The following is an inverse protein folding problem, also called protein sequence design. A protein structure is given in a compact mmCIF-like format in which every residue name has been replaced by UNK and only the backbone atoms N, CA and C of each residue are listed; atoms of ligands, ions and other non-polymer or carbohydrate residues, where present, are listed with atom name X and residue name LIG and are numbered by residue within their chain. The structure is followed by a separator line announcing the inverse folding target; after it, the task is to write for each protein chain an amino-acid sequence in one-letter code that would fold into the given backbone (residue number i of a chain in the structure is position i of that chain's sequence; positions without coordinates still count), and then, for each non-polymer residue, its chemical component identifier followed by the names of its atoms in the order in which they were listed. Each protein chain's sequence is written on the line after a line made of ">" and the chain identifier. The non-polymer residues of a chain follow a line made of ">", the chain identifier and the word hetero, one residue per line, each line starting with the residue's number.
data_IF_578821794690
#
_entry.id   IF_578821794690
#
_cell.length_a   1.000
_cell.length_b   1.000
_cell.length_c   1.000
_cell.angle_alpha   90.00
_cell.angle_beta   90.00
_cell.angle_gamma   90.00
#
_symmetry.space_group_name_H-M   'P 1'
#
loop_
_entity.id
_entity.type
_entity.pdbx_description
1 polymer ?
#
# COMPACT_ATOMS: atom_id res chain seq x y z
N UNK A 1 -6.95 39.26 68.22
CA UNK A 1 -6.66 39.84 67.14
C UNK A 1 -5.11 40.21 66.24
N UNK A 2 -4.70 39.10 66.12
CA UNK A 2 -3.39 39.51 64.96
C UNK A 2 -2.88 38.44 64.31
N UNK A 3 -3.08 38.26 62.91
CA UNK A 3 -2.83 38.15 61.30
C UNK A 3 -1.52 36.92 61.61
N UNK A 4 -1.80 36.07 60.68
CA UNK A 4 -1.23 34.55 60.31
C UNK A 4 -0.25 35.22 58.80
N UNK A 5 0.82 35.06 58.92
CA UNK A 5 1.69 34.86 57.97
C UNK A 5 1.09 34.15 56.81
N UNK A 6 1.00 34.67 55.10
CA UNK A 6 0.89 33.79 53.95
C UNK A 6 2.17 33.62 53.55
N UNK A 7 2.64 32.42 53.27
CA UNK A 7 4.03 32.47 52.16
C UNK A 7 2.99 31.76 50.84
N UNK A 8 2.91 32.11 50.07
CA UNK A 8 2.72 31.87 48.73
C UNK A 8 3.66 30.84 47.83
N UNK A 9 3.32 29.80 48.07
CA UNK A 9 3.97 29.05 47.08
C UNK A 9 3.55 28.62 45.60
N UNK A 10 4.40 29.56 44.45
CA UNK A 10 3.16 28.69 43.22
C UNK A 10 3.98 27.52 42.90
N UNK A 11 3.23 26.82 42.77
CA UNK A 11 3.36 25.70 41.81
C UNK A 11 2.93 26.51 40.28
N UNK A 12 3.85 26.31 39.48
CA UNK A 12 4.19 26.09 38.05
C UNK A 12 3.97 24.53 38.17
N UNK A 13 3.29 23.72 37.02
CA UNK A 13 3.54 22.54 36.52
C UNK A 13 3.38 22.61 34.98
N UNK A 14 4.39 22.01 34.56
CA UNK A 14 4.87 22.60 33.11
C UNK A 14 4.07 21.13 32.86
N UNK A 15 3.24 21.13 32.13
CA UNK A 15 2.68 19.80 31.14
C UNK A 15 3.63 19.79 29.95
N UNK A 16 4.59 18.55 30.10
CA UNK A 16 5.25 18.42 28.66
C UNK A 16 4.29 17.39 28.17
N UNK A 17 3.98 18.15 26.82
CA UNK A 17 3.29 17.37 25.58
C UNK A 17 4.44 16.38 25.43
N UNK A 18 4.38 15.23 25.05
CA UNK A 18 5.36 13.81 24.39
C UNK A 18 5.16 14.47 23.37
N UNK A 19 5.78 14.63 22.41
CA UNK A 19 5.17 14.38 21.38
C UNK A 19 5.66 13.10 20.24
N UNK A 20 5.32 11.97 21.14
CA UNK A 20 5.78 10.49 20.17
C UNK A 20 5.35 10.65 19.03
N UNK A 21 6.53 9.56 18.44
CA UNK A 21 6.16 9.02 16.88
C UNK A 21 4.84 9.16 17.01
N UNK A 22 3.61 9.04 15.95
CA UNK A 22 2.39 8.94 15.80
C UNK A 22 2.51 7.33 15.21
N UNK A 23 2.07 6.10 16.30
CA UNK A 23 2.03 4.67 15.20
C UNK A 23 2.04 5.00 13.83
N UNK A 24 2.45 4.31 12.59
CA UNK A 24 1.99 4.07 10.79
C UNK A 24 0.51 3.44 11.14
N UNK A 25 -0.35 4.30 10.67
CA UNK A 25 -1.45 4.20 10.50
C UNK A 25 -1.39 1.93 9.73
N UNK A 26 -1.97 1.32 10.20
CA UNK A 26 -2.12 0.06 9.17
C UNK A 26 -2.98 0.29 7.86
N UNK A 27 -2.32 0.06 7.00
CA UNK A 27 -2.66 0.05 6.20
C UNK A 27 -4.33 -0.28 5.70
N UNK A 28 -4.95 0.49 4.71
CA UNK A 28 -6.73 0.49 4.44
C UNK A 28 -6.65 -0.33 3.20
N UNK A 29 -5.81 -0.95 2.74
CA UNK A 29 -5.94 -2.18 1.90
C UNK A 29 -4.69 -2.89 1.89
N UNK A 30 -4.90 -4.02 1.18
CA UNK A 30 -3.54 -4.62 1.15
C UNK A 30 -4.25 -5.88 -0.60
N UNK A 31 -3.05 -5.43 -1.36
CA UNK A 31 -3.79 -6.35 -2.61
C UNK A 31 -2.17 -6.93 -3.23
N UNK A 32 -2.32 -8.00 -3.76
CA UNK A 32 -1.49 -8.90 -4.47
C UNK A 32 -1.52 -9.09 -5.78
N UNK A 33 -0.76 -8.93 -6.36
CA UNK A 33 -0.27 -8.75 -7.78
C UNK A 33 -0.51 -10.33 -8.37
N UNK A 34 -1.53 -10.88 -8.65
CA UNK A 34 -1.88 -12.32 -9.27
C UNK A 34 -1.63 -12.74 -10.37
N UNK A 35 -1.38 -12.04 -11.36
CA UNK A 35 -0.18 -11.69 -12.78
C UNK A 35 -0.04 -10.30 -13.02
N UNK A 36 1.16 -10.69 -13.41
CA UNK A 36 1.41 -9.68 -14.40
C UNK A 36 2.24 -9.86 -16.13
N UNK A 37 1.49 -9.01 -16.61
CA UNK A 37 2.05 -8.87 -18.04
C UNK A 37 3.01 -7.51 -18.96
N UNK A 38 4.30 -7.78 -18.73
CA UNK A 38 4.62 -6.60 -19.02
C UNK A 38 6.14 -6.83 -20.24
N UNK A 39 6.11 -5.54 -20.92
CA UNK A 39 6.90 -5.43 -21.86
C UNK A 39 8.03 -4.17 -22.19
N UNK A 40 9.22 -3.99 -22.58
CA UNK A 40 9.84 -3.43 -22.88
C UNK A 40 9.74 -2.48 -24.18
N UNK A 41 9.26 -1.38 -23.67
CA UNK A 41 9.23 -0.61 -24.96
C UNK A 41 10.08 0.63 -24.96
N UNK A 42 10.79 1.32 -26.34
CA UNK A 42 11.42 1.93 -26.55
C UNK A 42 10.71 3.08 -27.46
N UNK A 43 10.23 4.11 -26.75
CA UNK A 43 9.45 5.81 -27.44
C UNK A 43 10.62 6.78 -27.04
N UNK A 44 11.00 7.42 -28.15
CA UNK A 44 11.97 9.21 -28.01
C UNK A 44 12.62 9.08 -27.33
N UNK A 45 13.49 7.78 -27.37
CA UNK A 45 14.92 7.52 -27.06
C UNK A 45 15.04 6.93 -25.80
N UNK A 46 13.97 6.77 -24.90
CA UNK A 46 13.48 6.40 -23.62
C UNK A 46 13.13 4.52 -23.41
N UNK A 47 13.68 3.61 -22.98
CA UNK A 47 13.30 2.78 -22.54
C UNK A 47 12.20 2.55 -21.78
N UNK A 48 10.78 2.00 -21.66
CA UNK A 48 10.02 2.08 -20.65
C UNK A 48 9.48 0.45 -20.22
N UNK A 49 9.28 -0.02 -18.90
CA UNK A 49 8.24 -1.11 -18.62
C UNK A 49 6.67 -0.39 -18.34
N UNK A 50 6.55 -1.39 -19.87
CA UNK A 50 4.94 -0.93 -19.92
C UNK A 50 4.27 -2.60 -19.52
N UNK A 51 3.28 -2.30 -18.39
CA UNK A 51 2.59 -3.65 -17.71
C UNK A 51 1.22 -3.45 -17.34
N UNK A 52 0.52 -4.66 -17.38
CA UNK A 52 -0.76 -4.19 -16.81
C UNK A 52 -1.08 -5.63 -16.21
N UNK A 53 -1.62 -5.18 -15.38
CA UNK A 53 -1.84 -6.76 -13.90
C UNK A 53 -3.15 -7.24 -13.19
N UNK A 54 -3.16 -8.09 -12.70
CA UNK A 54 -4.09 -8.47 -12.00
C UNK A 54 -4.15 -7.95 -10.48
N UNK A 55 -4.78 -7.31 -10.00
CA UNK A 55 -4.39 -7.53 -8.56
C UNK A 55 -5.96 -8.25 -7.94
N UNK A 56 -5.33 -8.80 -6.55
CA UNK A 56 -6.52 -9.19 -5.60
C UNK A 56 -6.44 -8.78 -4.26
N UNK A 57 -6.96 -8.54 -3.34
CA UNK A 57 -6.42 -8.92 -1.65
C UNK A 57 -7.88 -8.20 -0.78
N UNK A 58 -7.67 -7.15 0.17
CA UNK A 58 -8.63 -6.85 0.97
C UNK A 58 -8.74 -5.13 1.86
N UNK A 59 -9.85 -4.96 1.81
CA UNK A 59 -9.72 -3.77 2.27
C UNK A 59 -10.67 -3.21 3.92
N UNK A 60 -9.67 -2.70 4.28
CA UNK A 60 -11.03 -3.00 6.26
C UNK A 60 -12.14 -2.28 5.79
N UNK A 61 -12.95 -2.94 6.82
CA UNK A 61 -14.07 -2.53 6.92
C UNK A 61 -14.50 -1.08 7.49
N UNK A 62 -15.36 -0.55 7.14
CA UNK A 62 -15.29 0.93 7.37
C UNK A 62 -14.96 1.88 6.85
N UNK A 63 -13.89 1.85 5.51
CA UNK A 63 -13.21 2.51 4.46
C UNK A 63 -13.89 3.05 3.29
N UNK A 64 -13.39 3.55 2.42
CA UNK A 64 -13.47 4.36 1.25
C UNK A 64 -13.79 2.91 0.43
N UNK A 65 -12.82 2.32 0.47
CA UNK A 65 -12.43 1.27 -0.11
C UNK A 65 -13.29 -0.34 0.47
N UNK A 66 -13.78 -0.45 1.61
CA UNK A 66 -15.04 -1.21 1.80
C UNK A 66 -15.95 -0.47 2.95
N UNK A 67 -17.13 0.01 2.78
CA UNK A 67 -18.37 0.82 3.40
C UNK A 67 -19.10 0.17 4.33
N UNK A 68 -18.65 -1.04 4.30
CA UNK A 68 -19.64 -2.11 4.80
C UNK A 68 -18.76 -2.72 6.38
N UNK A 69 -19.88 -3.18 6.99
CA UNK A 69 -19.15 -3.54 8.61
C UNK A 69 -18.64 -4.66 8.51
N UNK A 70 -18.28 -5.53 7.01
CA UNK A 70 -18.07 -7.09 7.01
C UNK A 70 -16.73 -6.46 6.29
N UNK A 71 -15.73 -8.08 5.63
CA UNK A 71 -14.42 -7.98 5.53
C UNK A 71 -14.82 -8.01 3.98
N UNK A 72 -14.22 -7.18 2.80
CA UNK A 72 -14.65 -7.12 1.63
C UNK A 72 -13.01 -7.16 1.28
N UNK A 73 -13.29 -7.92 -0.01
CA UNK A 73 -12.28 -8.12 -1.02
C UNK A 73 -12.39 -6.84 -2.44
N UNK A 74 -11.05 -7.05 -3.14
CA UNK A 74 -11.06 -6.01 -4.00
C UNK A 74 -10.35 -7.14 -4.63
N UNK A 75 -11.02 -6.71 -6.44
CA UNK A 75 -10.41 -7.14 -7.59
C UNK A 75 -10.26 -5.89 -8.38
N UNK A 76 -8.77 -6.22 -9.13
CA UNK A 76 -8.40 -4.78 -9.46
C UNK A 76 -8.02 -5.48 -11.27
N UNK A 77 -7.85 -4.62 -11.99
CA UNK A 77 -7.15 -4.43 -13.05
C UNK A 77 -6.52 -3.21 -13.38
N UNK A 78 -5.35 -3.37 -13.80
CA UNK A 78 -4.57 -1.82 -13.43
C UNK A 78 -2.99 -2.14 -14.52
N UNK A 79 -2.86 -0.77 -15.22
CA UNK A 79 -1.61 -0.39 -16.00
C UNK A 79 -1.05 -0.02 -16.11
N UNK A 80 0.67 0.09 -16.06
CA UNK A 80 1.64 0.87 -15.69
C UNK A 80 2.27 1.41 -16.94
N UNK A 81 3.22 2.59 -16.76
CA UNK A 81 4.22 2.75 -17.89
C UNK A 81 5.27 3.42 -17.09
N UNK A 82 6.80 2.98 -16.46
CA UNK A 82 8.09 3.10 -16.29
C UNK A 82 9.09 3.07 -16.91
N UNK A 83 9.32 4.75 -16.90
CA UNK A 83 10.78 4.88 -17.46
C UNK A 83 11.73 4.41 -16.89
N UNK A 84 12.49 3.18 -17.37
CA UNK A 84 13.69 2.30 -16.60
C UNK A 84 14.86 3.41 -16.08
N UNK A 85 15.19 4.10 -17.18
CA UNK A 85 16.31 5.08 -16.30
C UNK A 85 16.07 5.88 -14.96
N UNK A 86 14.87 6.07 -15.10
CA UNK A 86 14.34 7.23 -13.76
C UNK A 86 13.56 6.78 -12.60
N UNK A 87 13.11 5.14 -13.21
CA UNK A 87 12.05 4.57 -12.47
C UNK A 87 10.92 5.27 -12.19
N UNK A 88 10.32 6.35 -12.96
CA UNK A 88 9.40 7.50 -12.44
C UNK A 88 8.16 6.92 -13.79
N UNK A 89 7.03 7.19 -13.26
CA UNK A 89 6.11 6.49 -14.29
C UNK A 89 4.85 7.11 -13.45
N UNK A 90 3.56 6.73 -14.66
CA UNK A 90 2.22 6.49 -14.16
C UNK A 90 1.66 5.11 -14.31
N UNK A 91 0.37 4.85 -13.41
CA UNK A 91 -0.52 4.15 -13.50
C UNK A 91 -1.76 4.57 -13.59
N UNK A 92 -3.11 3.64 -14.08
CA UNK A 92 -4.04 3.64 -13.99
C UNK A 92 -5.24 2.12 -13.65
N UNK A 93 -6.11 2.31 -13.91
CA UNK A 93 -6.97 0.99 -13.68
C UNK A 93 -8.53 1.00 -13.41
N UNK A 94 -9.50 -0.12 -12.70
CA UNK A 94 -10.67 -0.43 -12.57
C UNK A 94 -10.26 -1.25 -11.42
N UNK A 95 -11.47 -0.84 -10.38
CA UNK A 95 -11.43 -1.73 -9.06
C UNK A 95 -12.60 -2.34 -9.22
N UNK A 96 -12.78 -3.73 -8.47
CA UNK A 96 -14.57 -4.22 -8.37
C UNK A 96 -14.36 -4.62 -6.53
N UNK A 97 -15.21 -3.91 -5.26
CA UNK A 97 -15.20 -4.86 -4.13
C UNK A 97 -16.34 -5.63 -4.48
N UNK A 98 -16.07 -6.68 -3.69
CA UNK A 98 -16.62 -7.54 -3.76
C UNK A 98 -17.08 -7.78 -1.99
N UNK A 99 -17.83 -8.99 -1.97
CA UNK A 99 -18.05 -9.43 -0.06
C UNK A 99 -18.69 -10.89 -0.53
N UNK A 100 -18.21 -11.85 0.13
CA UNK A 100 -19.21 -13.16 0.07
C UNK A 100 -20.62 -13.35 -0.67
N UNK A 101 -20.49 -14.08 -1.88
CA UNK A 101 -22.22 -14.52 -2.61
C UNK A 101 -22.72 -15.60 -2.09
N UNK A 102 -23.29 -16.44 -2.29
CA UNK A 102 -23.99 -17.40 -2.23
C UNK A 102 -23.13 -19.13 -1.93
N UNK A 103 -22.31 -19.30 -2.50
CA UNK A 103 -21.35 -20.11 -2.28
C UNK A 103 -20.08 -20.05 -1.22
N UNK A 104 -19.97 -20.09 0.03
CA UNK A 104 -19.25 -20.12 0.78
C UNK A 104 -17.92 -20.76 0.89
N UNK A 105 -17.85 -21.75 -0.55
CA UNK A 105 -16.80 -22.37 -0.78
C UNK A 105 -16.08 -21.82 -2.30
N UNK A 106 -16.70 -20.70 -2.49
CA UNK A 106 -15.62 -19.87 -3.98
C UNK A 106 -15.68 -18.41 -3.16
N UNK A 107 -14.63 -17.97 -3.71
CA UNK A 107 -13.84 -16.54 -3.39
C UNK A 107 -15.20 -15.42 -3.31
N UNK A 108 -15.12 -14.26 -2.62
CA UNK A 108 -16.52 -13.71 -2.98
C UNK A 108 -16.46 -12.81 -4.31
N UNK A 109 -17.46 -13.00 -4.59
CA UNK A 109 -18.03 -12.66 -6.09
C UNK A 109 -19.07 -11.44 -6.01
N UNK A 110 -20.07 -11.46 -5.15
CA UNK A 110 -21.05 -10.64 -4.48
C UNK A 110 -20.61 -9.01 -4.80
N UNK A 111 -20.65 -7.99 -5.91
CA UNK A 111 -20.42 -6.93 -6.01
C UNK A 111 -20.88 -5.75 -5.00
N UNK A 112 -19.65 -4.88 -4.46
CA UNK A 112 -20.62 -3.98 -3.15
C UNK A 112 -20.21 -2.28 -3.94
N UNK A 113 -19.74 -2.63 -5.06
CA UNK A 113 -18.96 -1.22 -5.56
C UNK A 113 -17.81 -1.47 -6.96
N UNK A 114 -17.95 -0.31 -7.48
CA UNK A 114 -17.03 -0.17 -8.31
C UNK A 114 -15.98 1.25 -8.67
N UNK A 115 -15.16 1.31 -9.14
CA UNK A 115 -14.22 2.21 -8.88
C UNK A 115 -13.12 2.25 -10.01
N UNK A 116 -12.50 3.66 -10.08
CA UNK A 116 -11.20 3.88 -11.29
C UNK A 116 -10.59 4.30 -10.10
N UNK A 117 -8.72 4.13 -10.49
CA UNK A 117 -7.64 4.78 -10.02
C UNK A 117 -6.78 4.75 -10.84
N UNK A 118 -5.87 6.02 -10.79
CA UNK A 118 -4.41 6.47 -11.33
C UNK A 118 -3.74 7.50 -10.66
N UNK A 119 -2.27 7.88 -11.03
CA UNK A 119 -1.42 8.75 -10.42
C UNK A 119 0.05 8.68 -10.74
N UNK A 120 0.90 8.72 -10.27
CA UNK A 120 2.10 9.08 -10.34
C UNK A 120 2.92 7.86 -9.49
N UNK A 121 3.57 6.86 -9.68
CA UNK A 121 4.71 5.82 -9.14
C UNK A 121 6.17 6.25 -9.38
N UNK A 122 7.14 5.58 -8.36
CA UNK A 122 8.13 5.90 -8.53
C UNK A 122 8.64 4.68 -7.68
N UNK A 123 9.38 3.82 -8.89
CA UNK A 123 10.05 2.56 -8.98
C UNK A 123 11.72 2.92 -8.57
N UNK A 124 11.81 4.00 -8.67
CA UNK A 124 13.57 4.90 -8.58
C UNK A 124 14.10 3.50 -7.26
N UNK A 125 13.69 3.84 -6.39
CA UNK A 125 13.94 2.61 -5.41
C UNK A 125 14.41 0.91 -5.61
N UNK A 126 13.72 0.61 -7.27
CA UNK A 126 14.11 -0.72 -7.32
C UNK A 126 14.86 -0.53 -8.71
N UNK A 127 14.72 0.09 -9.43
CA UNK A 127 15.55 0.46 -10.69
C UNK A 127 16.32 0.73 -10.85
N UNK A 128 16.74 1.94 -10.23
CA UNK A 128 18.13 3.16 -9.88
C UNK A 128 18.87 2.68 -8.55
N UNK A 129 18.19 2.47 -7.32
CA UNK A 129 19.17 2.08 -6.14
C UNK A 129 19.15 0.37 -6.01
N UNK A 130 18.47 -0.65 -6.53
CA UNK A 130 18.16 -2.09 -6.56
C UNK A 130 17.62 -2.52 -4.92
N UNK A 131 17.29 -1.47 -4.64
CA UNK A 131 16.10 -1.78 -3.39
C UNK A 131 14.21 -2.03 -3.67
N UNK A 132 14.06 -3.27 -3.12
CA UNK A 132 13.02 -3.90 -4.04
C UNK A 132 11.63 -3.28 -3.74
N UNK A 133 10.95 -2.06 -3.33
CA UNK A 133 10.36 -1.68 -3.49
C UNK A 133 10.11 -0.35 -4.27
N UNK A 134 8.63 0.19 -4.48
CA UNK A 134 8.37 1.36 -5.12
C UNK A 134 7.06 2.20 -4.40
N UNK A 135 6.77 3.32 -4.86
CA UNK A 135 5.98 4.44 -4.01
C UNK A 135 5.10 4.59 -5.01
N UNK A 136 3.44 5.13 -4.66
CA UNK A 136 2.71 5.66 -5.28
C UNK A 136 1.86 6.79 -4.75
N UNK A 137 1.89 7.66 -5.87
CA UNK A 137 0.53 9.28 -4.93
C UNK A 137 -0.26 9.00 -6.12
N UNK A 138 -1.97 8.73 -5.57
CA UNK A 138 -2.99 8.49 -6.48
C UNK A 138 -4.22 8.85 -5.81
N UNK A 139 -4.77 9.25 -6.70
CA UNK A 139 -6.69 9.37 -6.41
C UNK A 139 -7.55 7.65 -6.55
N UNK A 140 -8.46 7.49 -6.24
CA UNK A 140 -9.25 6.82 -6.23
C UNK A 140 -10.81 7.25 -6.10
N UNK A 141 -11.60 6.83 -7.31
CA UNK A 141 -12.40 7.25 -7.44
C UNK A 141 -13.52 5.61 -7.45
N UNK A 142 -14.45 5.69 -6.60
CA UNK A 142 -15.66 4.88 -6.32
C UNK A 142 -17.33 5.37 -6.47
N UNK A 143 -17.91 5.47 -7.14
CA UNK A 143 -19.38 6.00 -7.44
C UNK A 143 -19.27 7.34 -7.56
N UNK A 144 -19.39 8.36 -6.80
CA UNK A 144 -19.56 9.45 -6.76
C UNK A 144 -18.18 10.18 -6.09
N UNK A 145 -17.45 9.49 -5.26
CA UNK A 145 -16.64 10.05 -4.33
C UNK A 145 -15.46 9.86 -4.65
N UNK A 146 -14.23 10.63 -4.55
CA UNK A 146 -12.92 10.37 -4.82
C UNK A 146 -12.19 10.07 -3.34
N UNK A 147 -11.15 9.89 -3.17
CA UNK A 147 -9.88 10.18 -2.31
C UNK A 147 -8.72 10.43 -2.97
N UNK A 148 -7.74 10.99 -2.58
CA UNK A 148 -6.01 10.80 -2.68
C UNK A 148 -5.80 9.91 -1.63
N UNK A 149 -4.70 8.62 -2.40
CA UNK A 149 -3.96 7.83 -1.56
C UNK A 149 -2.83 7.56 -1.85
N UNK A 150 -2.13 7.19 -0.83
CA UNK A 150 -0.37 6.72 -0.66
C UNK A 150 -0.48 5.64 -0.66
N UNK A 151 0.44 4.84 -1.58
CA UNK A 151 0.62 3.19 -1.30
C UNK A 151 2.30 2.82 -1.72
N UNK A 152 2.46 1.82 -1.24
CA UNK A 152 3.78 1.19 -1.13
C UNK A 152 3.65 -0.27 -2.19
N UNK A 153 4.27 -0.49 -3.34
CA UNK A 153 4.72 -1.29 -3.43
C UNK A 153 5.70 -2.45 -2.80
N UNK A 154 5.54 -3.64 -2.29
CA UNK A 154 6.86 -4.53 -1.85
C UNK A 154 6.99 -5.09 -2.77
N UNK A 155 7.99 -5.30 -3.86
CA UNK A 155 8.80 -6.77 -4.79
C UNK A 155 9.34 -7.15 -3.74
N UNK A 156 8.83 -8.74 -4.13
CA UNK A 156 9.42 -9.90 -3.51
C UNK A 156 10.78 -9.91 -4.22
N UNK A 157 11.97 -10.32 -2.89
CA UNK A 157 13.14 -10.59 -3.69
C UNK A 157 13.67 -12.19 -2.55
N UNK A 158 14.99 -12.69 -2.83
CA UNK A 158 15.55 -13.70 -2.44
C UNK A 158 17.16 -12.65 -2.13
N UNK A 159 17.30 -13.15 -0.48
CA UNK A 159 18.82 -13.15 -0.83
C UNK A 159 19.89 -14.01 -1.41
N UNK A 160 20.94 -13.50 -2.35
CA UNK A 160 21.57 -13.80 -3.58
C UNK A 160 22.49 -15.66 -3.13
N UNK A 161 22.74 -15.37 -1.49
CA UNK A 161 23.64 -16.26 -0.72
C UNK A 161 22.59 -17.16 -0.54
N UNK A 162 21.05 -17.05 -0.20
CA UNK A 162 20.53 -18.13 0.55
C UNK A 162 19.71 -19.30 -0.41
N UNK A 163 20.48 -20.30 -0.32
CA UNK A 163 20.47 -21.66 -1.14
C UNK A 163 19.24 -21.55 -1.67
N UNK A 164 18.00 -21.77 -0.57
CA UNK A 164 16.32 -21.64 -0.82
C UNK A 164 15.82 -20.88 -1.49
N UNK A 165 16.15 -20.07 -2.20
CA UNK A 165 15.71 -18.92 -2.35
C UNK A 165 14.58 -18.49 -1.67
N UNK A 166 14.33 -18.02 -0.58
CA UNK A 166 12.97 -17.96 -0.40
C UNK A 166 13.08 -16.37 -0.25
N UNK A 167 11.92 -15.96 -0.54
CA UNK A 167 11.22 -14.91 -0.62
C UNK A 167 11.02 -13.85 0.20
N UNK A 168 11.47 -12.77 0.27
CA UNK A 168 11.05 -11.60 1.36
C UNK A 168 10.29 -10.63 1.12
N UNK A 169 9.59 -9.62 1.49
CA UNK A 169 9.10 -8.27 1.69
C UNK A 169 9.67 -7.76 2.24
N UNK A 170 10.48 -6.42 1.97
CA UNK A 170 10.75 -5.09 2.84
C UNK A 170 9.67 -4.49 3.73
N UNK A 171 9.94 -4.51 5.16
CA UNK A 171 9.00 -3.94 6.02
C UNK A 171 9.52 -2.76 5.87
N UNK A 172 8.72 -1.89 6.58
CA UNK A 172 8.68 -0.16 6.36
C UNK A 172 8.66 0.64 7.99
N UNK A 173 9.71 1.18 8.13
CA UNK A 173 9.15 2.09 9.56
C UNK A 173 8.70 4.06 9.15
N UNK A 174 7.89 3.95 8.66
CA UNK A 174 7.25 5.52 8.14
C UNK A 174 7.48 5.26 6.48
N UNK A 175 8.62 6.14 6.14
CA UNK A 175 8.89 6.04 4.33
C UNK A 175 10.09 5.51 4.34
N UNK A 176 10.48 4.50 5.46
CA UNK A 176 11.78 3.92 5.21
C UNK A 176 11.90 2.78 5.78
N UNK A 177 12.87 1.94 4.82
CA UNK A 177 13.10 0.34 4.72
C UNK A 177 13.51 0.15 6.44
N UNK A 178 13.07 -1.14 7.10
CA UNK A 178 13.68 -0.88 8.43
C UNK A 178 13.70 -2.93 8.72
N UNK A 179 13.66 -3.54 7.61
CA UNK A 179 13.82 -4.67 7.89
C UNK A 179 13.39 -5.79 6.74
N UNK A 180 13.26 -7.13 6.92
CA UNK A 180 12.99 -7.83 6.09
C UNK A 180 11.69 -9.18 6.60
N UNK A 181 10.69 -9.65 5.90
CA UNK A 181 9.74 -10.56 6.23
C UNK A 181 9.43 -11.53 5.24
N UNK A 182 9.65 -13.01 5.91
CA UNK A 182 9.24 -13.55 4.40
C UNK A 182 7.86 -13.87 3.86
N UNK A 183 7.99 -13.88 2.73
CA UNK A 183 6.35 -14.20 1.95
C UNK A 183 5.91 -15.22 2.59
N UNK A 184 4.85 -15.14 2.93
CA UNK A 184 3.64 -16.03 3.76
C UNK A 184 3.01 -17.05 2.43
N UNK A 185 2.29 -17.60 2.70
CA UNK A 185 1.55 -19.03 1.75
C UNK A 185 0.34 -17.94 0.83
N UNK A 186 -0.25 -17.02 1.79
CA UNK A 186 -1.52 -16.13 1.30
C UNK A 186 -1.09 -15.23 0.89
N UNK A 187 0.42 -15.22 0.47
CA UNK A 187 1.04 -13.83 -0.37
C UNK A 187 1.64 -14.34 -1.77
N UNK A 188 1.20 -15.32 -2.00
CA UNK A 188 1.80 -16.57 -3.08
C UNK A 188 0.36 -16.63 -4.34
N UNK A 189 0.27 -16.45 -5.77
CA UNK A 189 -0.78 -17.23 -6.25
C UNK A 189 -0.15 -18.05 -6.98
N UNK A 190 -0.79 -19.35 -6.85
CA UNK A 190 0.08 -20.87 -7.64
C UNK A 190 1.20 -20.96 -7.26
N UNK A 191 1.61 -20.55 -5.57
CA UNK A 191 2.86 -21.31 -4.94
C UNK A 191 3.97 -19.86 -5.32
N UNK A 192 3.71 -18.75 -6.42
CA UNK A 192 4.94 -18.08 -6.91
C UNK A 192 4.22 -16.99 -6.46
N UNK A 193 5.59 -16.29 -5.29
CA UNK A 193 5.63 -15.01 -4.93
C UNK A 193 4.57 -13.55 -5.47
N UNK A 194 3.58 -13.15 -4.74
CA UNK A 194 3.21 -11.99 -5.08
C UNK A 194 3.92 -10.64 -5.33
N UNK A 195 3.82 -9.83 -5.54
CA UNK A 195 4.25 -8.14 -5.59
C UNK A 195 2.87 -7.78 -4.57
N UNK A 196 3.20 -7.05 -3.30
CA UNK A 196 2.21 -6.80 -2.19
C UNK A 196 2.00 -5.28 -2.36
N UNK A 197 1.07 -4.52 -2.82
CA UNK A 197 0.47 -3.24 -2.79
C UNK A 197 -0.45 -2.34 -1.66
N UNK A 198 0.50 -2.30 -0.91
CA UNK A 198 -0.23 -1.65 0.89
C UNK A 198 -0.48 0.38 0.38
N UNK A 199 -1.96 0.04 0.45
CA UNK A 199 -2.89 1.19 0.19
C UNK A 199 -3.17 2.34 1.55
N UNK A 200 -3.23 3.30 1.96
CA UNK A 200 -3.37 4.62 2.32
C UNK A 200 -4.26 5.43 2.24
N UNK A 201 -5.22 5.60 2.49
CA UNK A 201 -6.57 6.64 2.14
C UNK A 201 -6.13 7.43 2.56
N UNK A 202 -6.35 8.82 2.23
CA UNK A 202 -6.56 10.29 3.06
C UNK A 202 -5.07 10.63 3.34
N UNK A 203 -4.05 10.01 3.56
CA UNK A 203 -2.14 10.10 4.46
C UNK A 203 -1.76 10.56 3.33
N UNK A 204 -0.70 11.24 3.90
CA UNK A 204 0.81 11.46 3.36
C UNK A 204 1.53 10.12 2.97
N UNK A 205 1.24 9.25 3.83
CA UNK A 205 2.32 7.64 3.80
C UNK A 205 1.53 6.84 4.20
N UNK A 206 1.94 5.55 3.86
CA UNK A 206 1.99 4.81 4.56
C UNK A 206 3.78 4.04 5.30
#
# INVERSE_FOLDING_TARGET
>A
MAWTRKVVLSLLSLLAVAVGPSPAAAADAALYEVFENMAMVRRDGHDYREGWAALMGTARPGTLLCPLAVRCEIHSLGSSRVDVATGKGTFSGYLTVVVQGDNPADGPEATVLTGRFGGSMDFSPALVFGKPYGTVVGTVTVGSVSSGFTAVFHLPFAFPDDPTKTPYYLTFTGPQPSGVVPVGDAERALGEPMVKFEICLGSSGC
#
